data_IF_462939208483
#
_entry.id   IF_462939208483
#
_cell.length_a   1.000
_cell.length_b   1.000
_cell.length_c   1.000
_cell.angle_alpha   90.00
_cell.angle_beta   90.00
_cell.angle_gamma   90.00
#
_symmetry.space_group_name_H-M   'P 1'
#
loop_
_entity.id
_entity.type
_entity.pdbx_description
1 polymer ?
#
# COMPACT_ATOMS: atom_id res chain seq x y z
N UNK A 1 34.93 3.37 24.98
CA UNK A 1 34.43 4.23 23.90
C UNK A 1 33.06 3.16 23.11
N UNK A 2 31.84 3.26 24.08
CA UNK A 2 30.52 2.54 23.79
C UNK A 2 30.61 2.06 22.09
N UNK A 3 30.87 0.82 22.04
CA UNK A 3 30.67 0.29 20.66
C UNK A 3 28.80 0.42 20.29
N UNK A 4 28.85 1.25 19.23
CA UNK A 4 27.20 1.70 18.41
C UNK A 4 26.95 0.09 18.00
N UNK A 5 25.65 -0.37 18.36
CA UNK A 5 25.15 -1.44 17.74
C UNK A 5 24.86 -1.12 15.85
N UNK A 6 25.53 -2.27 15.14
CA UNK A 6 25.48 -2.49 13.96
C UNK A 6 24.59 -3.83 13.34
N UNK A 7 23.47 -3.17 12.69
CA UNK A 7 22.69 -4.27 12.40
C UNK A 7 22.92 -4.64 11.32
N UNK A 8 23.42 -6.32 11.35
CA UNK A 8 24.08 -7.04 10.03
C UNK A 8 23.05 -6.80 8.81
N UNK A 9 21.42 -6.70 8.85
CA UNK A 9 20.16 -6.88 7.83
C UNK A 9 19.95 -5.49 7.65
N UNK A 10 20.59 -4.67 7.50
CA UNK A 10 20.15 -2.88 7.53
C UNK A 10 20.14 -2.72 6.21
N UNK A 11 20.92 -3.16 5.05
CA UNK A 11 20.83 -3.18 3.97
C UNK A 11 19.13 -3.80 3.10
N UNK A 12 19.16 -4.86 4.17
CA UNK A 12 17.79 -5.52 3.40
C UNK A 12 16.94 -5.10 3.88
N UNK A 13 17.18 -4.38 5.17
CA UNK A 13 15.66 -3.78 5.70
C UNK A 13 15.67 -2.03 4.97
N UNK A 14 16.30 -1.80 4.74
CA UNK A 14 16.37 -0.56 3.20
C UNK A 14 15.44 -1.22 2.27
N UNK A 15 16.17 -2.33 1.45
CA UNK A 15 15.61 -3.00 0.08
C UNK A 15 14.28 -2.68 0.63
N UNK A 16 13.47 -3.40 1.92
CA UNK A 16 11.85 -4.09 1.91
C UNK A 16 11.30 -2.79 2.21
N UNK A 17 12.13 -1.71 3.01
CA UNK A 17 11.19 -0.36 2.67
C UNK A 17 10.69 0.12 1.34
N UNK A 18 12.15 0.19 0.59
CA UNK A 18 11.74 1.05 -0.93
C UNK A 18 10.64 -0.15 -1.85
N UNK A 19 10.46 -1.57 -1.49
CA UNK A 19 9.78 -2.44 -2.21
C UNK A 19 8.36 -2.33 -1.42
N UNK A 20 7.88 -1.90 -0.58
CA UNK A 20 6.90 -1.39 0.34
C UNK A 20 6.35 -0.38 -0.49
N UNK A 21 7.31 0.70 -0.42
CA UNK A 21 6.80 2.02 -1.05
C UNK A 21 6.80 2.08 -2.34
N UNK A 22 7.00 0.75 -3.42
CA UNK A 22 6.77 0.54 -4.57
C UNK A 22 5.45 0.60 -4.58
N UNK A 23 5.15 -0.46 -3.92
CA UNK A 23 3.96 -1.49 -3.71
C UNK A 23 2.86 -0.47 -3.44
N UNK A 24 3.15 0.40 -2.54
CA UNK A 24 1.56 1.64 -2.05
C UNK A 24 1.51 2.66 -3.32
N UNK A 25 2.67 3.01 -3.75
CA UNK A 25 2.51 3.38 -5.37
C UNK A 25 1.44 2.86 -5.95
N UNK A 26 1.73 1.71 -6.06
CA UNK A 26 1.22 0.84 -7.47
C UNK A 26 -0.34 0.62 -7.14
N UNK A 27 -0.58 0.29 -5.69
CA UNK A 27 -2.09 0.39 -5.40
C UNK A 27 -3.06 1.64 -5.24
N UNK A 28 -1.83 2.92 -5.13
CA UNK A 28 -2.57 3.99 -4.80
C UNK A 28 -3.05 4.27 -6.47
N UNK A 29 -2.26 3.96 -7.29
CA UNK A 29 -2.41 4.32 -8.84
C UNK A 29 -3.98 3.33 -9.46
N UNK A 30 -3.49 2.07 -8.98
CA UNK A 30 -4.72 1.69 -9.72
C UNK A 30 -6.24 1.58 -8.55
N UNK A 31 -6.02 2.10 -7.20
CA UNK A 31 -6.85 2.30 -6.80
C UNK A 31 -7.83 4.30 -8.06
N UNK A 32 -7.14 4.83 -8.06
CA UNK A 32 -7.66 6.16 -8.96
C UNK A 32 -8.17 6.22 -9.67
N UNK A 33 -7.52 4.53 -11.15
CA UNK A 33 -7.86 4.35 -12.10
C UNK A 33 -8.99 3.83 -12.05
N UNK A 34 -9.43 3.18 -10.95
CA UNK A 34 -10.80 2.40 -10.70
C UNK A 34 -12.02 3.16 -10.28
N UNK A 35 -11.32 4.56 -9.47
CA UNK A 35 -12.32 5.45 -9.16
C UNK A 35 -12.49 6.56 -10.69
N UNK A 36 -11.51 6.60 -11.64
CA UNK A 36 -11.78 6.95 -12.77
C UNK A 36 -12.54 6.27 -13.84
N UNK A 37 -12.41 5.19 -13.78
CA UNK A 37 -13.55 4.30 -14.38
C UNK A 37 -15.06 4.16 -13.58
N UNK A 38 -15.12 4.08 -12.64
CA UNK A 38 -16.26 4.35 -11.69
C UNK A 38 -17.29 5.44 -12.25
N UNK A 39 -16.60 6.48 -12.46
CA UNK A 39 -16.84 8.07 -12.70
C UNK A 39 -17.53 7.74 -14.00
N UNK A 40 -16.78 7.35 -15.29
CA UNK A 40 -17.10 7.35 -16.58
C UNK A 40 -18.34 6.42 -16.19
N UNK A 41 -18.36 4.98 -15.46
CA UNK A 41 -19.61 4.72 -15.88
C UNK A 41 -21.02 5.02 -15.29
N UNK A 42 -20.42 5.98 -14.12
CA UNK A 42 -22.04 6.68 -13.77
C UNK A 42 -22.18 7.84 -15.05
N UNK A 43 -21.64 8.48 -15.54
CA UNK A 43 -21.97 9.01 -16.51
C UNK A 43 -22.52 8.67 -17.85
N UNK A 44 -22.00 7.33 -17.97
CA UNK A 44 -22.35 6.98 -19.15
C UNK A 44 -23.97 6.38 -18.77
N UNK A 45 -24.17 5.81 -17.57
CA UNK A 45 -25.12 5.65 -17.07
C UNK A 45 -26.59 6.82 -17.21
N UNK A 46 -25.83 7.81 -16.76
CA UNK A 46 -26.40 9.20 -16.50
C UNK A 46 -27.09 9.57 -17.99
N UNK A 47 -25.83 9.61 -18.88
CA UNK A 47 -26.67 10.26 -19.76
C UNK A 47 -27.31 9.06 -20.69
N UNK A 48 -27.34 7.55 -20.36
CA UNK A 48 -28.43 6.79 -20.78
C UNK A 48 -30.02 7.33 -20.41
N UNK A 49 -29.82 7.11 -19.33
CA UNK A 49 -31.10 7.78 -18.59
C UNK A 49 -31.91 8.90 -19.30
N UNK A 50 -30.83 9.83 -19.11
CA UNK A 50 -31.19 11.25 -19.68
C UNK A 50 -32.04 11.32 -20.83
N UNK A 51 -31.47 10.22 -21.51
CA UNK A 51 -31.59 10.02 -23.17
C UNK A 51 -32.99 8.97 -23.71
N UNK A 52 -33.39 8.02 -22.71
CA UNK A 52 -33.71 7.14 -22.79
C UNK A 52 -35.70 7.44 -22.47
N UNK A 53 -35.92 8.23 -22.55
CA UNK A 53 -37.20 8.41 -22.58
C UNK A 53 -37.79 9.25 -23.46
N UNK A 54 -39.02 9.47 -24.05
CA UNK A 54 -39.65 9.98 -25.43
C UNK A 54 -40.17 11.13 -25.30
N UNK A 55 -39.72 12.09 -26.23
CA UNK A 55 -40.41 13.56 -25.61
C UNK A 55 -41.44 13.88 -26.77
N UNK A 56 -42.47 14.73 -26.51
CA UNK A 56 -43.32 14.98 -27.59
C UNK A 56 -42.81 16.06 -28.18
N UNK A 57 -43.13 15.67 -29.52
CA UNK A 57 -42.61 17.18 -30.43
C UNK A 57 -41.12 16.07 -31.45
N UNK A 58 -40.75 14.87 -31.23
CA UNK A 58 -40.10 14.62 -31.34
C UNK A 58 -39.68 14.07 -33.00
N UNK A 59 -39.28 14.30 -34.24
CA UNK A 59 -39.07 14.22 -35.49
C UNK A 59 -38.98 12.54 -35.87
N UNK A 60 -39.14 11.49 -36.43
CA UNK A 60 -38.85 10.38 -36.95
C UNK A 60 -37.26 9.85 -37.07
N UNK A 61 -36.54 11.22 -37.68
CA UNK A 61 -35.51 11.04 -37.83
C UNK A 61 -34.03 11.21 -36.78
N UNK A 62 -34.69 12.21 -35.86
CA UNK A 62 -34.40 12.52 -34.45
C UNK A 62 -34.32 11.02 -33.44
N UNK A 63 -35.27 10.16 -33.62
CA UNK A 63 -36.12 9.26 -32.72
C UNK A 63 -34.84 8.03 -33.51
N UNK A 64 -34.55 8.13 -34.66
CA UNK A 64 -33.81 7.00 -35.02
C UNK A 64 -32.29 7.25 -34.69
N UNK A 65 -31.71 8.42 -34.84
CA UNK A 65 -30.28 8.68 -34.32
C UNK A 65 -30.36 8.38 -33.17
N UNK A 66 -31.75 8.73 -32.23
CA UNK A 66 -31.52 8.37 -30.73
C UNK A 66 -30.86 7.56 -30.48
N UNK A 67 -32.29 6.59 -30.67
CA UNK A 67 -31.82 5.11 -30.90
C UNK A 67 -30.86 4.10 -31.07
N UNK A 68 -29.78 4.57 -32.24
CA UNK A 68 -28.59 4.70 -32.42
C UNK A 68 -27.22 5.18 -31.44
N UNK A 69 -28.16 6.19 -31.03
CA UNK A 69 -26.63 7.00 -29.68
C UNK A 69 -27.11 5.61 -28.64
N UNK A 70 -28.28 5.43 -27.84
CA UNK A 70 -28.63 4.85 -26.97
C UNK A 70 -27.94 3.64 -26.88
N UNK A 71 -28.18 2.71 -27.87
CA UNK A 71 -27.75 1.50 -28.24
C UNK A 71 -25.73 1.68 -28.40
N UNK A 72 -25.08 2.59 -28.83
CA UNK A 72 -23.60 3.07 -28.54
C UNK A 72 -23.35 3.08 -27.08
N UNK A 73 -24.27 4.11 -26.12
CA UNK A 73 -24.16 4.24 -25.08
C UNK A 73 -23.74 2.71 -23.95
N UNK A 74 -25.09 1.75 -24.36
CA UNK A 74 -25.33 0.64 -24.25
C UNK A 74 -24.24 -0.20 -24.18
N UNK A 75 -23.72 -0.29 -24.96
CA UNK A 75 -22.10 -0.78 -25.79
C UNK A 75 -20.79 -0.42 -24.55
N UNK A 76 -21.08 0.78 -24.58
CA UNK A 76 -20.04 1.79 -23.93
C UNK A 76 -20.19 1.15 -22.25
N UNK A 77 -21.40 1.56 -21.64
CA UNK A 77 -21.86 1.02 -20.37
C UNK A 77 -21.35 -0.89 -20.69
N UNK A 78 -21.74 -1.57 -21.32
CA UNK A 78 -21.12 -3.09 -20.58
C UNK A 78 -19.64 -3.10 -20.85
N UNK A 79 -19.16 -2.56 -21.66
CA UNK A 79 -17.66 -2.30 -21.85
C UNK A 79 -16.83 -1.87 -20.32
N UNK A 80 -17.36 -0.80 -20.08
CA UNK A 80 -16.93 -0.01 -19.02
C UNK A 80 -16.88 -0.68 -17.77
N UNK A 81 -18.02 -1.25 -17.17
CA UNK A 81 -18.47 -2.37 -16.50
C UNK A 81 -17.37 -3.10 -16.65
N UNK A 82 -16.79 -4.22 -17.68
CA UNK A 82 -16.35 -5.30 -17.67
C UNK A 82 -14.46 -4.76 -17.54
N UNK A 83 -14.34 -3.64 -17.82
CA UNK A 83 -13.03 -2.77 -17.66
C UNK A 83 -13.03 -2.69 -16.51
N UNK A 84 -14.19 -1.96 -15.66
CA UNK A 84 -14.09 -1.93 -14.39
C UNK A 84 -13.47 -3.44 -13.03
N UNK A 85 -14.39 -4.56 -13.42
CA UNK A 85 -14.31 -5.62 -12.94
C UNK A 85 -12.48 -5.84 -13.03
N UNK A 86 -12.28 -5.99 -14.50
CA UNK A 86 -10.74 -6.39 -14.37
C UNK A 86 -10.10 -5.16 -13.55
N UNK A 87 -9.98 -4.39 -13.30
CA UNK A 87 -9.55 -3.08 -12.23
C UNK A 87 -9.94 -3.22 -11.03
N UNK A 88 -10.84 -4.25 -10.46
CA UNK A 88 -11.44 -4.52 -9.19
C UNK A 88 -10.22 -5.72 -8.73
N UNK A 89 -10.13 -6.67 -9.66
CA UNK A 89 -9.17 -7.89 -9.41
C UNK A 89 -7.88 -7.64 -9.72
N UNK A 90 -7.64 -6.10 -10.34
CA UNK A 90 -6.01 -6.15 -10.33
C UNK A 90 -5.82 -5.20 -8.75
N UNK A 91 -6.89 -4.59 -8.38
CA UNK A 91 -6.73 -3.98 -7.14
C UNK A 91 -6.07 -4.88 -5.63
N UNK A 92 -7.41 -5.79 -5.78
CA UNK A 92 -6.78 -7.01 -5.35
C UNK A 92 -5.81 -7.91 -4.88
N UNK A 93 -5.20 -7.91 -6.48
CA UNK A 93 -4.17 -8.39 -6.40
C UNK A 93 -2.61 -7.28 -5.73
N UNK A 94 -3.00 -6.16 -5.98
CA UNK A 94 -2.26 -5.10 -5.39
C UNK A 94 -1.97 -4.91 -4.32
N UNK A 95 -3.47 -5.52 -3.36
CA UNK A 95 -3.74 -5.23 -2.28
C UNK A 95 -2.81 -6.42 -1.74
N UNK A 96 -3.12 -7.41 -1.96
CA UNK A 96 -2.32 -8.89 -1.22
C UNK A 96 -0.65 -8.75 -1.62
N UNK A 97 -0.18 -8.29 -2.77
CA UNK A 97 0.86 -7.98 -2.43
C UNK A 97 1.18 -6.41 -1.54
N UNK A 98 1.04 -5.71 -1.45
CA UNK A 98 1.18 -4.58 -0.65
C UNK A 98 1.12 -5.09 0.95
N UNK A 99 0.36 -6.08 1.43
CA UNK A 99 0.31 -6.66 2.40
C UNK A 99 1.54 -7.57 2.66
N UNK A 100 1.67 -8.75 2.06
CA UNK A 100 2.97 -9.28 1.59
C UNK A 100 4.29 -8.41 1.97
N UNK A 101 4.52 -7.55 1.19
CA UNK A 101 5.26 -6.59 1.62
C UNK A 101 5.68 -5.61 2.69
N UNK A 102 4.60 -5.53 3.40
CA UNK A 102 4.70 -4.79 5.13
C UNK A 102 4.62 -5.96 5.85
N UNK A 103 4.70 -7.12 5.82
CA UNK A 103 4.87 -8.01 6.28
C UNK A 103 6.54 -8.86 6.57
N UNK A 104 7.12 -8.61 5.49
CA UNK A 104 8.19 -8.79 4.59
C UNK A 104 9.08 -7.70 5.60
N UNK A 105 8.77 -6.34 5.70
CA UNK A 105 9.32 -5.35 6.20
C UNK A 105 9.61 -5.33 7.59
N UNK A 106 8.36 -5.94 8.60
CA UNK A 106 7.83 -5.35 9.71
C UNK A 106 8.42 -6.94 10.31
N UNK A 107 8.66 -7.85 9.39
CA UNK A 107 9.47 -9.06 10.10
C UNK A 107 10.76 -8.97 10.59
N UNK A 108 11.89 -7.94 9.30
CA UNK A 108 12.96 -7.62 9.33
C UNK A 108 13.12 -6.50 10.52
N UNK A 109 12.11 -5.58 10.53
CA UNK A 109 12.37 -4.52 11.66
C UNK A 109 12.59 -4.92 13.28
N UNK A 110 11.40 -5.60 13.76
CA UNK A 110 11.16 -6.59 14.71
C UNK A 110 12.56 -6.98 14.87
N UNK A 111 12.90 -8.18 13.56
CA UNK A 111 14.06 -8.60 14.34
C UNK A 111 15.51 -7.86 14.72
N UNK A 112 16.04 -6.70 13.58
CA UNK A 112 16.37 -5.48 14.57
C UNK A 112 16.44 -4.32 15.80
N UNK A 113 14.73 -4.87 16.10
CA UNK A 113 14.97 -4.29 17.34
C UNK A 113 15.25 -5.47 18.36
N UNK A 114 14.68 -6.59 18.56
CA UNK A 114 15.31 -7.76 19.04
C UNK A 114 16.68 -7.51 19.33
N UNK A 115 17.24 -7.66 18.39
CA UNK A 115 19.27 -7.38 18.60
C UNK A 115 19.47 -6.44 19.06
N UNK A 116 19.09 -5.49 19.06
CA UNK A 116 19.24 -3.79 19.45
C UNK A 116 18.70 -4.19 20.66
N UNK A 117 18.02 -4.25 21.75
CA UNK A 117 17.71 -4.62 22.92
C UNK A 117 18.53 -5.81 22.99
N UNK A 118 19.07 -7.12 22.96
CA UNK A 118 19.69 -7.96 23.10
C UNK A 118 21.52 -7.25 23.48
N UNK A 119 21.67 -6.45 22.53
CA UNK A 119 22.86 -6.19 22.57
C UNK A 119 22.91 -4.72 23.91
N UNK A 120 22.03 -3.81 23.91
CA UNK A 120 21.98 -3.37 25.28
C UNK A 120 22.19 -3.41 26.51
N UNK A 121 21.31 -5.13 26.64
CA UNK A 121 21.29 -5.41 27.87
C UNK A 121 22.74 -6.15 28.08
N UNK A 122 23.56 -6.57 26.87
CA UNK A 122 24.86 -6.78 27.11
C UNK A 122 25.94 -6.26 27.51
N UNK A 123 25.67 -4.73 27.19
CA UNK A 123 26.70 -3.54 27.24
C UNK A 123 26.08 -3.19 28.35
N UNK A 124 25.16 -3.12 29.22
CA UNK A 124 24.72 -3.04 30.67
C UNK A 124 25.57 -4.08 31.80
N UNK A 125 25.33 -4.98 31.13
CA UNK A 125 25.65 -6.37 32.00
C UNK A 125 27.60 -6.20 32.17
N UNK A 126 28.16 -5.93 31.44
CA UNK A 126 29.43 -5.83 30.85
C UNK A 126 29.80 -4.30 31.75
N UNK A 127 29.32 -3.52 31.77
CA UNK A 127 29.38 -1.92 32.44
C UNK A 127 29.45 -2.28 33.53
N UNK A 128 27.88 -3.08 34.17
CA UNK A 128 28.01 -3.64 35.87
C UNK A 128 28.92 -4.47 36.41
N UNK A 129 29.40 -5.42 35.43
CA UNK A 129 30.67 -6.15 35.63
C UNK A 129 31.91 -5.08 36.35
N UNK A 130 32.18 -4.72 35.06
CA UNK A 130 33.28 -3.15 35.43
C UNK A 130 33.47 -2.57 36.58
N UNK A 131 31.88 -1.89 36.45
CA UNK A 131 31.85 -1.14 38.22
C UNK A 131 32.01 -2.17 39.36
N UNK A 132 31.51 -2.77 39.54
CA UNK A 132 31.66 -4.30 40.32
C UNK A 132 33.19 -4.02 40.68
N UNK A 133 33.66 -4.49 39.75
CA UNK A 133 35.34 -4.60 39.79
C UNK A 133 35.75 -3.59 40.49
N UNK A 134 35.73 -2.25 39.68
CA UNK A 134 36.50 -1.43 40.20
C UNK A 134 36.23 -1.24 41.53
N UNK A 135 35.07 -1.23 42.04
CA UNK A 135 34.59 -0.61 43.44
C UNK A 135 34.92 -1.73 44.47
N UNK A 136 35.58 -2.96 44.30
CA UNK A 136 35.96 -4.28 44.79
C UNK A 136 37.52 -3.57 44.68
N UNK A 137 38.53 -3.24 43.71
CA UNK A 137 39.99 -3.06 43.61
C UNK A 137 39.93 -1.56 44.64
N UNK A 138 38.82 -1.11 44.66
CA UNK A 138 39.01 0.44 45.21
C UNK A 138 38.95 0.58 46.94
N UNK A 139 37.67 -0.71 47.05
CA UNK A 139 38.19 -1.17 48.51
C UNK A 139 38.98 -1.50 48.97
N UNK A 140 39.94 -2.62 48.04
CA UNK A 140 41.37 -3.37 48.67
C UNK A 140 42.40 -2.29 48.93
N UNK A 141 42.04 -1.27 47.86
CA UNK A 141 43.25 -0.39 48.08
C UNK A 141 43.16 0.80 49.33
N UNK A 142 42.28 0.63 49.77
CA UNK A 142 41.53 1.38 51.64
C UNK A 142 41.86 0.13 52.24
N UNK A 143 42.47 -0.62 52.28
CA UNK A 143 42.76 -1.79 53.71
C UNK A 143 44.48 -1.07 53.35
#
# INVERSE_FOLDING_TARGET
MSEKFKFSLEKLLEIRIEKEDESKRLFTKTQREKQNTEERLNVLKNNYEKYSGINKGETLAYQKIKRNYLFALDKGIVQTQKDLHIKMKELDIRREDLLKKQIERKTVDILKERKTSEFYKEQERKEQIFNDELALYAYMRKQ
#
